data_IF_733184115132
#
_entry.id   IF_733184115132
#
_cell.length_a   1.000
_cell.length_b   1.000
_cell.length_c   1.000
_cell.angle_alpha   90.00
_cell.angle_beta   90.00
_cell.angle_gamma   90.00
#
_symmetry.space_group_name_H-M   'P 1'
#
loop_
_entity.id
_entity.type
_entity.pdbx_description
1 polymer ?
#
# COMPACT_ATOMS: atom_id res chain seq x y z
N UNK A 1 -5.62 -7.62 -3.43
CA UNK A 1 -4.51 -7.57 -2.58
C UNK A 1 -3.86 -6.41 -2.92
N UNK A 2 -3.53 -4.76 -3.09
CA UNK A 2 -3.16 -3.55 -4.05
C UNK A 2 -2.00 -3.23 -3.14
N UNK A 3 -0.50 -3.62 -3.43
CA UNK A 3 0.45 -2.92 -2.68
C UNK A 3 0.84 -2.03 -3.35
N UNK A 4 0.64 -0.30 -2.70
CA UNK A 4 0.92 0.65 -3.29
C UNK A 4 2.45 0.57 -2.28
N UNK A 5 3.39 0.63 -3.24
CA UNK A 5 4.80 0.87 -2.53
C UNK A 5 5.55 2.41 -2.71
N UNK A 6 5.46 2.71 -1.84
CA UNK A 6 5.96 4.12 -2.37
C UNK A 6 7.57 4.02 -2.24
N UNK A 7 8.72 3.74 -3.68
CA UNK A 7 10.10 3.32 -3.21
C UNK A 7 10.52 4.58 -3.13
N UNK A 8 11.49 4.76 -2.54
CA UNK A 8 12.49 5.96 -2.53
C UNK A 8 13.67 5.33 -3.24
N UNK A 9 13.58 5.16 -4.58
CA UNK A 9 14.69 4.30 -5.25
C UNK A 9 15.80 5.31 -5.40
N UNK A 10 16.95 5.12 -4.38
CA UNK A 10 18.32 5.75 -5.13
C UNK A 10 18.86 5.49 -6.19
N UNK A 11 19.19 6.74 -7.49
CA UNK A 11 19.51 6.02 -8.46
C UNK A 11 21.04 5.52 -8.26
N UNK A 12 20.80 4.50 -8.29
CA UNK A 12 22.17 3.64 -9.01
C UNK A 12 22.08 2.02 -8.56
N UNK A 13 22.17 1.52 -9.66
CA UNK A 13 21.70 0.11 -10.06
C UNK A 13 21.61 -0.14 -11.70
N UNK A 14 22.71 0.38 -12.30
CA UNK A 14 23.00 0.12 -13.71
C UNK A 14 22.37 -1.55 -13.94
N UNK A 15 21.57 -1.92 -15.07
CA UNK A 15 21.25 -3.09 -15.28
C UNK A 15 22.43 -4.43 -14.71
N UNK A 16 22.08 -4.67 -13.78
CA UNK A 16 22.62 -5.33 -12.99
C UNK A 16 21.87 -7.23 -13.09
N UNK A 17 22.70 -8.33 -13.85
CA UNK A 17 22.00 -9.31 -14.11
C UNK A 17 21.87 -9.88 -12.64
N UNK A 18 20.97 -10.60 -12.10
CA UNK A 18 20.29 -11.39 -10.81
C UNK A 18 21.46 -11.78 -10.74
N UNK A 19 21.98 -13.07 -11.32
CA UNK A 19 23.20 -13.60 -11.12
C UNK A 19 24.26 -12.62 -10.64
N UNK A 20 24.99 -11.08 -11.01
CA UNK A 20 25.68 -10.28 -10.03
C UNK A 20 25.53 -10.10 -9.33
N UNK A 21 24.00 -9.56 -8.69
CA UNK A 21 23.66 -9.07 -7.46
C UNK A 21 24.30 -10.59 -6.58
N UNK A 22 23.13 -11.83 -6.77
CA UNK A 22 23.69 -12.54 -5.99
C UNK A 22 25.26 -12.52 -5.63
N UNK A 23 25.97 -13.23 -6.69
CA UNK A 23 27.74 -13.60 -6.52
C UNK A 23 28.10 -12.21 -5.74
N UNK A 24 28.05 -10.97 -5.74
CA UNK A 24 28.00 -9.79 -4.98
C UNK A 24 27.69 -9.39 -3.52
N UNK A 25 26.91 -9.78 -3.17
CA UNK A 25 26.55 -10.66 -1.90
C UNK A 25 26.72 -11.07 -1.14
N UNK A 26 27.02 -12.25 -1.49
CA UNK A 26 28.15 -13.54 -0.97
C UNK A 26 29.08 -13.12 -0.66
N UNK A 27 29.83 -12.33 -1.54
CA UNK A 27 31.28 -11.96 -1.00
C UNK A 27 31.43 -10.78 -0.22
N UNK A 28 29.93 -10.19 0.34
CA UNK A 28 30.10 -9.37 1.12
C UNK A 28 29.81 -9.73 2.43
N UNK A 29 29.30 -11.14 2.73
CA UNK A 29 28.93 -11.54 3.93
C UNK A 29 30.39 -12.53 4.83
N UNK A 30 30.99 -12.80 3.58
CA UNK A 30 32.60 -13.93 4.34
C UNK A 30 33.52 -12.83 4.78
N UNK A 31 33.47 -11.22 4.60
CA UNK A 31 34.47 -10.61 4.83
C UNK A 31 33.66 -9.94 6.58
N UNK A 32 32.81 -10.37 6.83
CA UNK A 32 32.38 -10.01 7.86
C UNK A 32 33.03 -10.63 8.99
N UNK A 33 33.18 -11.75 9.10
CA UNK A 33 33.67 -13.06 9.74
C UNK A 33 35.13 -12.75 10.52
N UNK A 34 35.77 -11.86 10.18
CA UNK A 34 37.37 -12.21 10.46
C UNK A 34 37.59 -11.09 11.28
N UNK A 35 36.92 -9.57 11.66
CA UNK A 35 37.49 -9.12 12.92
C UNK A 35 36.48 -8.27 13.52
N UNK A 36 36.17 -8.68 14.83
CA UNK A 36 35.32 -7.83 15.55
C UNK A 36 35.98 -6.29 15.78
N UNK A 37 36.87 -5.85 15.72
CA UNK A 37 37.25 -4.58 15.53
C UNK A 37 36.42 -3.53 14.49
N UNK A 38 35.34 -3.80 13.38
CA UNK A 38 34.94 -3.08 12.85
C UNK A 38 34.16 -2.12 12.75
N UNK A 39 33.58 -3.07 14.09
CA UNK A 39 32.18 -2.31 14.27
C UNK A 39 32.42 -1.24 15.64
N UNK A 40 33.47 -0.07 15.72
CA UNK A 40 33.47 0.86 16.45
C UNK A 40 33.62 2.38 15.47
N UNK A 41 33.92 2.25 14.34
CA UNK A 41 33.56 3.74 13.23
C UNK A 41 31.97 3.64 13.04
N UNK A 42 31.43 4.74 13.68
CA UNK A 42 30.22 5.31 13.80
C UNK A 42 30.64 6.17 12.44
N UNK A 43 30.11 5.31 11.21
CA UNK A 43 30.30 5.96 10.14
C UNK A 43 28.79 7.01 9.90
N UNK A 44 29.10 8.52 10.33
CA UNK A 44 28.50 9.86 9.59
C UNK A 44 28.39 9.60 8.43
N UNK A 45 27.29 8.67 7.63
CA UNK A 45 26.76 9.01 6.49
C UNK A 45 26.09 10.62 6.58
N UNK A 46 27.04 11.34 5.93
CA UNK A 46 26.37 12.13 5.90
C UNK A 46 25.67 12.27 4.50
N UNK A 47 24.79 12.06 5.11
CA UNK A 47 23.21 11.86 3.72
C UNK A 47 23.34 13.42 3.38
N UNK A 48 24.33 13.90 2.24
CA UNK A 48 24.30 15.47 1.69
C UNK A 48 22.95 15.91 1.39
N UNK A 49 22.09 16.79 2.52
CA UNK A 49 21.37 17.68 2.07
C UNK A 49 20.63 18.41 1.02
N UNK A 50 21.26 17.83 -0.25
CA UNK A 50 21.88 18.56 -1.31
C UNK A 50 20.99 17.57 -2.10
N UNK A 51 20.68 16.78 -2.45
CA UNK A 51 19.57 15.96 -3.34
C UNK A 51 18.00 16.26 -3.76
N UNK A 52 18.47 17.27 -4.46
CA UNK A 52 16.66 17.76 -4.77
C UNK A 52 16.36 16.39 -5.76
N UNK A 53 15.95 15.60 -4.27
CA UNK A 53 14.97 14.53 -5.09
C UNK A 53 13.52 14.40 -5.63
N UNK A 54 13.49 14.67 -6.69
CA UNK A 54 11.90 14.49 -7.45
C UNK A 54 11.27 14.03 -6.36
N UNK A 55 10.10 14.47 -6.19
CA UNK A 55 9.39 13.79 -5.51
C UNK A 55 8.46 12.65 -6.52
N UNK A 56 7.97 11.75 -6.92
CA UNK A 56 7.37 10.66 -7.56
C UNK A 56 6.32 9.61 -6.98
N UNK A 57 5.08 9.55 -7.55
CA UNK A 57 4.55 8.34 -7.47
C UNK A 57 4.09 7.32 -8.51
N UNK A 58 3.88 6.39 -8.02
CA UNK A 58 4.28 5.16 -9.10
C UNK A 58 3.27 4.31 -8.40
N UNK A 59 2.09 3.24 -9.38
CA UNK A 59 1.28 2.23 -9.08
C UNK A 59 2.25 1.16 -10.31
N UNK A 60 1.44 -0.18 -9.95
CA UNK A 60 1.92 -1.28 -10.72
C UNK A 60 0.52 -1.83 -11.64
N UNK A 61 -0.47 -0.88 -11.24
CA UNK A 61 -1.82 -1.02 -12.23
C UNK A 61 -2.00 0.91 -12.98
N UNK A 62 -2.30 0.59 -14.46
CA UNK A 62 -2.48 1.23 -14.89
C UNK A 62 -4.22 2.24 -14.53
N UNK A 63 -3.68 3.04 -13.12
CA UNK A 63 -4.68 3.59 -12.46
C UNK A 63 -4.08 4.92 -12.47
N UNK A 64 -4.12 5.65 -13.93
CA UNK A 64 -3.48 7.17 -14.22
C UNK A 64 -3.95 7.92 -12.73
N UNK A 65 -5.24 7.90 -12.42
CA UNK A 65 -5.93 9.31 -11.70
C UNK A 65 -5.31 9.19 -10.28
N UNK A 66 -5.14 7.66 -9.72
CA UNK A 66 -4.59 7.45 -8.60
C UNK A 66 -2.77 8.30 -8.49
N UNK A 67 -2.55 8.11 -9.45
CA UNK A 67 -0.87 8.14 -9.89
C UNK A 67 -0.94 9.78 -9.50
N UNK A 68 -1.32 10.26 -10.47
CA UNK A 68 -1.83 11.90 -10.72
C UNK A 68 -2.28 12.80 -9.44
N UNK A 69 -3.32 12.20 -8.73
CA UNK A 69 -3.50 12.52 -7.49
C UNK A 69 -2.66 12.55 -6.34
N UNK A 70 -1.71 11.29 -6.13
CA UNK A 70 -0.81 11.64 -5.41
C UNK A 70 0.44 11.97 -6.31
N UNK A 71 0.92 12.55 -7.18
CA UNK A 71 1.74 13.25 -7.55
C UNK A 71 1.19 14.81 -6.57
N UNK A 72 0.10 15.22 -7.45
CA UNK A 72 -0.35 16.69 -7.03
C UNK A 72 -0.06 16.48 -5.42
N UNK A 73 -0.53 15.48 -4.80
CA UNK A 73 -0.54 15.92 -3.39
C UNK A 73 1.14 16.03 -2.73
N UNK A 74 2.34 15.27 -3.14
CA UNK A 74 3.03 15.40 -3.17
C UNK A 74 3.52 16.78 -3.60
N UNK A 75 3.39 17.44 -5.08
CA UNK A 75 3.84 18.93 -4.72
C UNK A 75 3.05 19.62 -3.97
N UNK A 76 1.66 19.28 -3.27
CA UNK A 76 0.92 20.38 -2.25
C UNK A 76 2.10 20.17 -0.66
N UNK A 77 3.32 19.07 -0.89
CA UNK A 77 4.01 19.29 -0.02
C UNK A 77 3.20 18.39 1.41
N UNK A 78 1.86 17.26 1.05
CA UNK A 78 2.46 16.29 1.64
C UNK A 78 3.36 15.21 1.86
N UNK A 79 3.32 14.18 2.96
CA UNK A 79 4.31 13.11 2.98
C UNK A 79 3.80 11.89 2.29
N UNK A 80 4.91 11.11 1.72
CA UNK A 80 4.55 9.92 0.92
C UNK A 80 3.45 9.32 0.91
N UNK A 81 3.05 8.97 2.39
CA UNK A 81 1.92 7.85 2.86
C UNK A 81 0.80 8.62 2.75
N UNK A 82 0.46 9.89 3.11
CA UNK A 82 -0.80 10.89 2.50
C UNK A 82 -0.88 10.74 1.19
N UNK A 83 0.15 11.48 0.30
CA UNK A 83 -0.04 11.22 -0.91
C UNK A 83 -0.43 9.85 -1.33
N UNK A 84 0.29 8.60 -1.07
CA UNK A 84 -0.36 7.13 -1.46
C UNK A 84 -1.78 6.66 -1.05
N UNK A 85 -2.05 6.96 0.23
CA UNK A 85 -3.69 6.90 0.56
C UNK A 85 -4.60 8.43 0.06
N UNK A 86 -4.23 9.28 -0.74
CA UNK A 86 -5.04 10.07 -1.32
C UNK A 86 -5.31 9.74 -2.81
N UNK A 87 -4.22 8.98 -3.10
CA UNK A 87 -4.18 8.39 -5.00
C UNK A 87 -5.00 7.73 -4.86
N UNK A 88 -5.03 6.36 -3.66
CA UNK A 88 -5.94 5.25 -3.47
C UNK A 88 -6.94 5.35 -3.11
N UNK A 89 -7.52 6.48 -3.04
CA UNK A 89 -8.94 6.68 -2.62
C UNK A 89 -9.54 7.10 -3.23
N UNK A 90 -9.20 7.74 -4.64
CA UNK A 90 -9.85 7.88 -5.67
C UNK A 90 -10.40 6.85 -6.68
N UNK A 91 -9.77 5.25 -6.42
CA UNK A 91 -9.57 4.34 -6.78
C UNK A 91 -10.82 3.57 -6.17
N UNK A 92 -10.53 3.48 -4.84
CA UNK A 92 -11.76 2.99 -3.55
C UNK A 92 -12.96 3.84 -3.76
N UNK A 93 -13.13 4.59 -4.05
CA UNK A 93 -14.36 5.27 -4.33
C UNK A 93 -14.99 5.41 -5.71
N UNK A 94 -13.96 4.68 -7.05
CA UNK A 94 -14.88 4.42 -8.32
C UNK A 94 -15.48 3.22 -8.39
N UNK A 95 -16.93 3.39 -8.81
CA UNK A 95 -17.95 2.50 -9.10
C UNK A 95 -17.60 1.77 -9.86
N UNK A 96 -16.82 2.18 -11.20
CA UNK A 96 -16.49 1.01 -12.07
C UNK A 96 -15.22 0.76 -12.17
N UNK A 97 -14.74 0.81 -10.87
CA UNK A 97 -13.20 -0.19 -10.79
C UNK A 97 -14.01 -1.82 -9.99
N UNK A 98 -13.73 -2.62 -10.74
CA UNK A 98 -14.30 -3.94 -10.26
C UNK A 98 -13.40 -4.85 -9.62
N UNK A 99 -12.01 -4.03 -9.33
CA UNK A 99 -10.81 -4.84 -8.39
C UNK A 99 -11.05 -4.43 -7.13
N UNK A 100 -11.37 -3.02 -6.59
CA UNK A 100 -10.71 -2.70 -5.16
C UNK A 100 -12.37 -1.28 -5.12
N UNK A 101 -12.49 -1.27 -3.85
CA UNK A 101 -13.28 -0.59 -3.31
C UNK A 101 -14.69 -0.79 -3.06
N UNK A 102 -15.37 0.51 -3.67
CA UNK A 102 -17.24 0.20 -3.91
C UNK A 102 -16.83 0.03 -5.23
N UNK A 103 -17.70 -1.03 -5.61
CA UNK A 103 -17.65 -1.80 -7.08
C UNK A 103 -16.79 -3.39 -7.47
N UNK A 104 -15.79 -3.29 -6.32
CA UNK A 104 -15.18 -4.36 -6.32
C UNK A 104 -16.48 -6.01 -6.67
N UNK A 105 -15.51 -6.78 -6.99
CA UNK A 105 -15.50 -8.07 -7.40
C UNK A 105 -16.12 -8.55 -5.48
N UNK A 106 -17.80 -9.13 -5.51
CA UNK A 106 -17.92 -10.14 -4.54
C UNK A 106 -17.29 -11.42 -4.82
N UNK A 107 -16.93 -11.50 -3.01
CA UNK A 107 -16.82 -13.22 -3.17
C UNK A 107 -17.93 -14.27 -3.34
N UNK A 108 -18.55 -15.99 -2.98
CA UNK A 108 -19.34 -16.48 -3.71
C UNK A 108 -20.40 -16.01 -2.80
N UNK A 109 -20.55 -15.50 -2.20
CA UNK A 109 -22.04 -15.28 -1.32
C UNK A 109 -22.45 -13.91 -1.71
N UNK A 110 -21.89 -13.18 -2.47
CA UNK A 110 -21.91 -11.80 -2.68
C UNK A 110 -21.36 -10.84 -1.84
N UNK A 111 -20.60 -11.15 -1.04
CA UNK A 111 -20.22 -10.57 -0.24
C UNK A 111 -18.87 -9.51 -0.82
N UNK A 112 -19.01 -7.99 -0.65
CA UNK A 112 -17.41 -7.38 -0.88
C UNK A 112 -16.70 -7.28 0.33
N UNK A 113 -15.72 -7.93 0.35
CA UNK A 113 -14.87 -7.32 1.50
C UNK A 113 -12.98 -7.01 0.94
N UNK A 114 -12.34 -5.87 1.54
CA UNK A 114 -11.61 -5.20 1.26
C UNK A 114 -10.21 -5.30 2.23
N UNK A 115 -9.35 -5.31 1.43
CA UNK A 115 -7.71 -4.98 2.45
C UNK A 115 -7.09 -3.97 2.03
N UNK A 116 -6.65 -3.54 3.02
CA UNK A 116 -5.69 -2.95 2.50
C UNK A 116 -4.02 -2.81 3.40
N UNK A 117 -2.66 -2.20 3.12
CA UNK A 117 -1.81 -1.92 4.21
C UNK A 117 -1.16 -0.76 3.50
N UNK A 118 -0.67 0.04 4.68
CA UNK A 118 -0.07 0.93 3.99
C UNK A 118 1.57 1.16 5.45
N UNK A 119 2.42 1.55 5.00
CA UNK A 119 3.65 1.66 5.84
C UNK A 119 4.11 3.29 5.84
N UNK A 120 4.98 4.08 6.77
CA UNK A 120 5.06 5.19 6.39
C UNK A 120 6.80 5.07 6.38
N UNK A 121 7.48 6.11 6.05
CA UNK A 121 9.24 6.47 5.49
C UNK A 121 9.91 5.35 7.09
N UNK A 122 9.58 5.63 8.35
CA UNK A 122 10.16 4.86 9.15
C UNK A 122 10.07 3.13 9.49
N UNK A 123 9.21 2.64 8.30
CA UNK A 123 8.74 1.31 8.71
C UNK A 123 7.77 1.02 9.51
N UNK A 124 6.78 2.18 10.10
CA UNK A 124 5.22 1.53 10.74
C UNK A 124 4.22 1.55 9.52
N UNK A 125 3.80 0.53 10.17
CA UNK A 125 2.63 -0.36 9.31
C UNK A 125 1.76 -0.30 9.75
N UNK A 126 0.24 -0.30 8.98
CA UNK A 126 -1.04 -0.28 9.60
C UNK A 126 -1.72 -1.77 8.50
N UNK A 127 -2.69 -2.15 8.54
CA UNK A 127 -3.17 -2.68 7.67
C UNK A 127 -4.58 -2.96 8.54
N UNK A 128 -5.47 -3.49 7.36
CA UNK A 128 -6.99 -4.08 7.70
C UNK A 128 -7.12 -5.12 6.57
N UNK A 129 -7.81 -6.29 6.88
CA UNK A 129 -8.04 -7.40 6.18
C UNK A 129 -9.77 -7.81 6.21
N UNK A 130 -10.23 -8.01 5.15
CA UNK A 130 -11.99 -8.98 5.44
C UNK A 130 -12.76 -7.44 5.75
N UNK A 131 -12.36 -6.23 5.34
CA UNK A 131 -13.38 -5.26 6.09
C UNK A 131 -14.59 -5.00 5.14
N UNK A 132 -15.81 -5.40 5.38
CA UNK A 132 -16.71 -5.08 4.65
C UNK A 132 -17.63 -3.65 4.59
N UNK A 133 -18.36 -3.29 3.92
CA UNK A 133 -19.01 -1.96 4.17
C UNK A 133 -18.37 -0.45 4.39
N UNK A 134 -16.83 -0.75 4.19
CA UNK A 134 -16.35 0.60 4.45
C UNK A 134 -15.40 0.92 3.13
N UNK A 135 -15.70 1.76 2.33
CA UNK A 135 -15.00 2.17 1.00
C UNK A 135 -13.62 2.40 0.97
N UNK A 136 -12.76 3.39 1.89
CA UNK A 136 -11.90 3.89 1.81
C UNK A 136 -10.81 2.90 3.56
N UNK A 137 -10.60 1.70 2.86
CA UNK A 137 -9.69 0.86 3.72
C UNK A 137 -8.19 1.58 3.34
N UNK A 138 -7.80 1.76 2.77
CA UNK A 138 -6.39 2.42 2.67
C UNK A 138 -6.38 3.61 3.96
N UNK A 139 -6.79 4.17 3.81
CA UNK A 139 -7.20 5.28 5.02
C UNK A 139 -7.58 4.94 6.44
N UNK A 140 -8.38 3.68 6.00
CA UNK A 140 -8.49 3.05 7.77
C UNK A 140 -6.91 2.25 7.77
N UNK A 141 -6.20 1.47 7.56
CA UNK A 141 -4.82 0.92 8.25
C UNK A 141 -3.94 2.08 8.27
N UNK A 142 -4.43 3.55 7.36
CA UNK A 142 -3.42 4.67 7.81
C UNK A 142 -3.89 4.81 9.50
N UNK A 143 -5.13 5.00 9.93
CA UNK A 143 -5.60 5.19 10.92
C UNK A 143 -5.64 4.10 11.88
N UNK A 144 -5.34 2.88 11.74
CA UNK A 144 -4.96 1.61 12.51
C UNK A 144 -3.33 1.87 13.11
N UNK A 145 -2.44 2.25 12.09
CA UNK A 145 -1.18 2.57 12.04
C UNK A 145 -0.78 3.56 13.40
N UNK A 146 -1.73 4.59 13.41
CA UNK A 146 -1.40 6.10 13.85
C UNK A 146 -2.06 5.97 15.02
N UNK A 147 -2.96 5.77 15.51
CA UNK A 147 -4.13 5.43 16.34
C UNK A 147 -4.26 4.40 17.66
N UNK A 148 -3.74 3.07 16.87
CA UNK A 148 -3.82 2.42 17.34
C UNK A 148 -2.31 1.35 17.91
N UNK A 149 -2.39 0.47 19.07
CA UNK A 149 -1.17 -0.03 19.35
C UNK A 149 -1.39 -1.47 18.32
N UNK A 150 -2.03 -1.66 17.47
CA UNK A 150 -2.14 -2.91 16.32
C UNK A 150 -1.44 -2.60 15.28
N UNK A 151 -0.51 -3.70 14.85
CA UNK A 151 -0.46 -3.34 13.17
C UNK A 151 -1.77 -4.07 12.27
N UNK A 152 -2.36 -4.15 12.85
CA UNK A 152 -3.21 -5.50 12.11
C UNK A 152 -5.01 -5.18 12.53
N UNK A 153 -5.85 -5.04 12.01
CA UNK A 153 -7.38 -5.20 12.62
C UNK A 153 -8.29 -5.80 11.18
N UNK A 154 -8.62 -7.04 11.70
CA UNK A 154 -9.81 -7.62 10.72
C UNK A 154 -11.00 -7.81 11.02
N UNK A 155 -12.19 -7.71 9.81
CA UNK A 155 -13.50 -8.03 9.59
C UNK A 155 -14.13 -7.38 10.70
N UNK A 156 -15.15 -7.54 11.49
CA UNK A 156 -16.06 -6.86 12.26
C UNK A 156 -15.16 -5.64 13.44
N UNK A 157 -13.92 -6.48 13.95
CA UNK A 157 -13.28 -6.00 14.51
C UNK A 157 -12.63 -4.51 13.98
N UNK A 158 -12.25 -4.56 12.57
CA UNK A 158 -11.61 -3.57 11.62
C UNK A 158 -12.89 -2.53 11.37
N UNK A 159 -14.08 -3.37 11.00
CA UNK A 159 -15.35 -2.95 10.89
C UNK A 159 -15.62 -1.83 11.72
N UNK A 160 -15.45 -2.09 13.28
CA UNK A 160 -16.25 -1.29 14.48
C UNK A 160 -15.34 -0.26 15.03
N UNK A 161 -13.95 -0.29 14.46
CA UNK A 161 -12.57 0.55 14.73
C UNK A 161 -13.05 1.70 13.75
N UNK A 162 -13.31 1.55 12.61
CA UNK A 162 -13.94 2.29 11.07
C UNK A 162 -15.03 3.16 11.71
N UNK A 163 -16.29 2.55 11.84
CA UNK A 163 -17.21 3.23 12.29
C UNK A 163 -17.22 4.31 13.86
N UNK A 164 -16.60 4.24 15.01
CA UNK A 164 -15.72 4.55 15.88
C UNK A 164 -14.79 6.14 15.44
N UNK A 165 -14.13 5.79 14.45
CA UNK A 165 -12.90 6.58 14.02
C UNK A 165 -13.93 7.64 12.85
N UNK A 166 -15.72 7.26 12.51
CA UNK A 166 -16.35 8.10 11.94
C UNK A 166 -16.53 7.67 10.12
N UNK A 167 -16.06 6.16 9.90
CA UNK A 167 -16.18 6.16 8.30
C UNK A 167 -17.55 5.84 8.45
N UNK A 168 -18.25 6.41 7.55
CA UNK A 168 -19.33 5.55 6.63
C UNK A 168 -19.86 4.10 5.85
N UNK A 169 -20.39 4.04 6.71
CA UNK A 169 -21.05 2.18 6.30
C UNK A 169 -22.03 2.27 4.67
N UNK A 170 -21.56 1.62 3.92
CA UNK A 170 -22.30 1.63 2.70
C UNK A 170 -22.58 0.20 2.15
N UNK A 171 -23.53 -0.10 1.12
CA UNK A 171 -22.75 -1.24 0.22
C UNK A 171 -21.98 -1.10 -0.69
N UNK A 172 -20.98 -1.95 -0.77
CA UNK A 172 -19.78 -1.98 -1.90
C UNK A 172 -20.11 -2.45 -3.10
N UNK A 173 -21.30 -3.07 -3.35
CA UNK A 173 -21.81 -4.50 -4.27
C UNK A 173 -22.33 -3.69 -5.04
N UNK A 174 -21.57 -2.96 -6.53
CA UNK A 174 -22.69 -2.27 -7.60
C UNK A 174 -23.23 -3.42 -8.18
N UNK A 175 -24.31 -2.98 -9.20
CA UNK A 175 -24.90 -3.29 -9.87
C UNK A 175 -24.35 -4.24 -11.51
N UNK A 176 -23.03 -3.90 -11.59
CA UNK A 176 -22.70 -4.32 -12.76
C UNK A 176 -21.54 -5.63 -11.85
N UNK A 177 -21.41 -4.97 -10.59
CA UNK A 177 -20.33 -6.58 -10.29
C UNK A 177 -21.44 -7.51 -9.79
N UNK A 178 -22.61 -7.14 -9.16
CA UNK A 178 -23.61 -7.84 -9.36
C UNK A 178 -24.15 -8.98 -10.34
N UNK A 179 -23.78 -8.24 -11.02
CA UNK A 179 -24.53 -8.74 -12.56
C UNK A 179 -23.61 -9.85 -12.89
N UNK A 180 -22.05 -9.28 -13.16
CA UNK A 180 -21.09 -10.12 -13.27
C UNK A 180 -20.78 -11.47 -12.91
N UNK A 181 -21.08 -11.18 -11.41
CA UNK A 181 -21.14 -12.39 -10.18
C UNK A 181 -22.08 -13.17 -10.06
N UNK A 182 -23.54 -13.20 -10.32
CA UNK A 182 -24.42 -13.90 -11.03
C UNK A 182 -24.06 -15.23 -12.28
N UNK A 183 -23.79 -14.07 -13.13
CA UNK A 183 -23.45 -14.74 -14.52
C UNK A 183 -21.83 -15.78 -14.20
N UNK A 184 -21.47 -15.39 -13.45
CA UNK A 184 -19.63 -16.32 -12.79
C UNK A 184 -20.51 -17.90 -11.86
N UNK A 185 -21.49 -17.38 -11.29
CA UNK A 185 -22.27 -18.32 -10.03
C UNK A 185 -22.70 -19.53 -11.28
N UNK A 186 -23.64 -19.19 -12.08
CA UNK A 186 -24.07 -20.23 -13.29
C UNK A 186 -23.21 -21.37 -13.88
N UNK A 187 -21.40 -20.83 -13.97
CA UNK A 187 -20.63 -21.48 -14.77
C UNK A 187 -20.02 -22.13 -13.83
N UNK A 188 -20.08 -21.64 -12.49
CA UNK A 188 -19.29 -22.52 -11.40
C UNK A 188 -19.34 -23.65 -10.91
N UNK A 189 -20.43 -24.15 -10.94
CA UNK A 189 -21.14 -25.54 -10.73
C UNK A 189 -20.07 -26.73 -11.15
#
# INVERSE_FOLDING_TARGET
MIFFHLIKIVHTLGNMKRKAFIDKSTLGISSLLISPSVFAKKSNLYISDSMNSEAFAIATWDVKRAVTTAGKSLDSGANALEAAVSGTAIEEADILNTTVGKGGAPDREGTVSLDACVMDSNGNCGAVLAVENITHVAALAKDVMEKTPHVILAGDGARKFAVEQGYKTEDLLSESSKKAWKKWLEKSD
#
